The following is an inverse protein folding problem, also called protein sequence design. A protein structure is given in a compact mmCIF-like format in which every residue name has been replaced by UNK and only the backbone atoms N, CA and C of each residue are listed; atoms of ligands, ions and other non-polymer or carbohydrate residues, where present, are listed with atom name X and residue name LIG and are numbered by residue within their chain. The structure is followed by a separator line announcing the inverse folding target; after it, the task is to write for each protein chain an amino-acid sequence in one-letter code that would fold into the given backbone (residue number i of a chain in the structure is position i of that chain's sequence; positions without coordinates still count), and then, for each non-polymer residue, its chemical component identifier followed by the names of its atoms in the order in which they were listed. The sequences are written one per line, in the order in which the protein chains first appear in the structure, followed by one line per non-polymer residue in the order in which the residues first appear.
data_IF_188090957103
#
_entry.id   IF_188090957103
#
_cell.length_a   1.000
_cell.length_b   1.000
_cell.length_c   1.000
_cell.angle_alpha   90.00
_cell.angle_beta   90.00
_cell.angle_gamma   90.00
#
_symmetry.space_group_name_H-M   'P 1'
#
loop_
_entity.id
_entity.type
_entity.pdbx_description
1 polymer ?
#
# COMPACT_ATOMS: atom_id res chain seq x y z
N UNK A 1 -52.84 17.84 58.03
CA UNK A 1 -52.28 17.78 56.62
C UNK A 1 -52.78 16.33 56.37
N UNK A 2 -53.57 15.98 55.53
CA UNK A 2 -54.05 14.55 55.46
C UNK A 2 -53.32 13.97 54.40
N UNK A 3 -52.87 12.72 55.07
CA UNK A 3 -51.36 11.88 54.59
C UNK A 3 -51.76 11.03 53.29
N UNK A 4 -52.86 11.47 52.90
CA UNK A 4 -53.24 10.98 51.34
C UNK A 4 -52.71 12.13 49.99
N UNK A 5 -53.03 13.40 50.51
CA UNK A 5 -52.53 14.96 50.05
C UNK A 5 -51.15 14.43 49.82
N UNK A 6 -50.33 14.46 50.92
CA UNK A 6 -49.03 14.37 51.18
C UNK A 6 -48.13 13.77 50.36
N UNK A 7 -48.86 12.11 50.17
CA UNK A 7 -48.38 11.25 49.19
C UNK A 7 -48.62 11.55 47.36
N UNK A 8 -49.85 11.97 47.52
CA UNK A 8 -50.00 12.57 46.07
C UNK A 8 -49.31 13.63 45.74
N UNK A 9 -48.63 14.66 46.53
CA UNK A 9 -48.04 15.60 46.24
C UNK A 9 -46.65 15.32 45.58
N UNK A 10 -45.84 14.09 46.49
CA UNK A 10 -44.54 13.59 46.69
C UNK A 10 -44.60 12.98 45.15
N UNK A 11 -45.98 12.10 45.01
CA UNK A 11 -45.69 11.60 43.94
C UNK A 11 -46.11 11.95 42.27
N UNK A 12 -46.79 13.53 42.53
CA UNK A 12 -46.51 13.98 41.37
C UNK A 12 -45.31 14.82 41.04
N UNK A 13 -44.51 15.00 42.22
CA UNK A 13 -42.98 15.50 41.87
C UNK A 13 -42.33 14.63 41.57
N UNK A 14 -42.18 13.63 42.08
CA UNK A 14 -41.50 12.35 41.31
C UNK A 14 -41.65 11.76 39.51
N UNK A 15 -42.90 12.18 39.40
CA UNK A 15 -43.25 12.13 37.92
C UNK A 15 -42.90 13.64 37.14
N UNK A 16 -42.97 14.42 37.78
CA UNK A 16 -42.80 15.39 37.21
C UNK A 16 -40.80 15.88 36.91
N UNK A 17 -40.31 15.12 38.13
CA UNK A 17 -38.82 14.98 37.88
C UNK A 17 -38.26 14.17 37.29
N UNK A 18 -39.27 12.79 37.10
CA UNK A 18 -38.68 11.50 35.87
C UNK A 18 -39.31 12.39 34.64
N UNK A 19 -40.42 12.94 34.29
CA UNK A 19 -40.76 13.58 32.83
C UNK A 19 -39.65 14.71 32.38
N UNK A 20 -39.00 15.21 33.31
CA UNK A 20 -37.94 16.25 33.55
C UNK A 20 -36.88 15.62 32.89
N UNK A 21 -36.09 14.68 33.93
CA UNK A 21 -34.78 14.12 34.14
C UNK A 21 -34.85 12.39 32.86
N UNK A 22 -35.35 12.02 32.37
CA UNK A 22 -35.63 11.31 31.45
C UNK A 22 -35.15 11.62 30.33
N UNK A 23 -35.44 12.49 29.53
CA UNK A 23 -35.38 12.98 28.45
C UNK A 23 -33.91 13.71 28.04
N UNK A 24 -34.01 14.30 29.62
CA UNK A 24 -32.53 14.68 29.66
C UNK A 24 -30.91 14.15 29.55
N UNK A 25 -31.20 12.62 30.47
CA UNK A 25 -30.60 11.95 30.41
C UNK A 25 -30.64 11.11 28.85
N UNK A 26 -31.57 10.62 28.82
CA UNK A 26 -31.65 10.16 26.91
C UNK A 26 -30.73 11.16 26.11
N UNK A 27 -31.03 12.58 25.97
CA UNK A 27 -30.38 13.49 24.86
C UNK A 27 -28.70 13.27 25.33
N UNK A 28 -28.19 13.33 27.06
CA UNK A 28 -26.86 13.12 27.33
C UNK A 28 -26.34 11.52 27.12
N UNK A 29 -27.34 10.63 26.70
CA UNK A 29 -26.64 9.56 26.65
C UNK A 29 -26.40 9.68 24.81
N UNK A 30 -27.34 10.13 24.43
CA UNK A 30 -27.71 10.29 22.79
C UNK A 30 -26.16 10.97 22.22
N UNK A 31 -25.44 11.79 22.71
CA UNK A 31 -23.92 12.49 22.59
C UNK A 31 -24.62 14.45 22.49
N UNK A 32 -25.73 14.61 23.20
CA UNK A 32 -25.98 15.80 22.78
C UNK A 32 -25.43 16.84 24.42
N UNK A 33 -24.69 17.91 24.17
CA UNK A 33 -23.98 18.22 25.14
C UNK A 33 -24.70 20.10 24.98
N UNK A 34 -24.33 20.50 26.14
CA UNK A 34 -25.17 22.03 25.96
C UNK A 34 -23.57 23.08 25.53
N UNK A 35 -23.99 23.97 24.89
CA UNK A 35 -22.13 25.01 24.20
C UNK A 35 -22.71 26.41 24.73
N UNK A 36 -22.12 27.07 25.12
CA UNK A 36 -22.51 28.92 25.73
C UNK A 36 -22.59 29.30 24.42
N UNK A 37 -22.20 29.00 23.18
CA UNK A 37 -22.45 30.02 21.78
C UNK A 37 -23.65 29.66 20.96
N UNK A 38 -23.39 27.81 21.15
CA UNK A 38 -24.14 27.07 20.17
C UNK A 38 -25.41 26.73 20.59
N UNK A 39 -25.73 26.78 21.76
CA UNK A 39 -27.15 25.73 22.40
C UNK A 39 -26.91 24.15 22.36
N UNK A 40 -27.57 23.45 22.26
CA UNK A 40 -27.00 21.90 22.74
C UNK A 40 -26.78 21.44 21.16
N UNK A 41 -25.54 20.62 20.99
CA UNK A 41 -25.14 20.15 20.08
C UNK A 41 -24.54 18.86 20.20
N UNK A 42 -24.78 18.40 19.21
CA UNK A 42 -24.76 16.74 19.64
C UNK A 42 -23.13 16.36 19.19
N UNK A 43 -22.73 15.93 20.27
CA UNK A 43 -21.04 15.97 20.14
C UNK A 43 -20.39 14.78 18.99
N UNK A 44 -19.42 15.07 18.34
CA UNK A 44 -18.70 13.72 17.61
C UNK A 44 -17.65 13.03 18.45
N UNK A 45 -17.02 12.08 17.49
CA UNK A 45 -15.90 11.06 18.19
C UNK A 45 -14.87 11.23 17.07
N UNK A 46 -13.62 10.91 18.01
CA UNK A 46 -12.07 10.62 17.29
C UNK A 46 -11.62 9.53 17.39
N UNK A 47 -11.68 8.26 16.66
CA UNK A 47 -10.82 7.05 17.17
C UNK A 47 -9.30 7.65 16.45
N UNK A 48 -8.55 7.37 17.16
CA UNK A 48 -7.25 7.66 16.83
C UNK A 48 -6.28 5.98 16.84
N UNK A 49 -5.69 5.68 15.60
CA UNK A 49 -4.33 4.68 16.04
C UNK A 49 -3.52 4.59 15.04
N UNK A 50 -2.43 4.27 15.91
CA UNK A 50 -1.00 4.56 15.05
C UNK A 50 -0.11 3.22 14.78
N UNK A 51 0.27 2.87 13.67
CA UNK A 51 1.83 1.74 13.97
C UNK A 51 2.83 2.57 14.02
N UNK A 52 3.69 2.20 14.76
CA UNK A 52 3.17 1.75 15.85
C UNK A 52 2.94 2.14 17.16
N UNK A 53 2.41 1.02 18.11
CA UNK A 53 1.72 1.61 18.70
C UNK A 53 2.04 2.67 20.01
N UNK A 54 1.26 3.17 20.81
CA UNK A 54 1.72 3.71 21.89
C UNK A 54 2.25 5.59 21.86
N UNK A 55 1.95 5.67 20.56
CA UNK A 55 1.99 7.35 19.66
C UNK A 55 1.36 8.24 20.90
N UNK A 56 2.04 8.86 21.12
CA UNK A 56 1.31 11.06 21.93
C UNK A 56 0.35 11.13 21.10
N UNK A 57 -0.65 11.24 21.76
CA UNK A 57 -1.47 12.20 20.95
C UNK A 57 -1.62 13.72 21.02
N UNK A 58 -1.79 14.99 20.49
CA UNK A 58 -2.36 16.27 20.59
C UNK A 58 -3.27 16.55 20.18
N UNK A 59 -4.06 17.11 20.47
CA UNK A 59 -5.20 17.86 20.04
C UNK A 59 -5.44 19.44 20.22
N UNK A 60 -4.67 19.93 18.76
CA UNK A 60 -5.23 21.39 18.38
C UNK A 60 -3.54 22.21 19.83
N UNK A 61 -2.50 21.23 19.60
CA UNK A 61 -1.56 21.61 20.40
C UNK A 61 -1.88 21.11 21.84
N UNK A 62 -2.32 20.85 22.24
CA UNK A 62 -2.95 19.87 23.77
C UNK A 62 -2.49 18.54 24.13
N UNK A 63 -1.96 18.03 24.78
CA UNK A 63 -1.37 17.13 25.33
C UNK A 63 -2.61 15.86 25.75
N UNK A 64 -3.16 15.15 25.24
CA UNK A 64 -4.27 14.31 25.65
C UNK A 64 -3.53 13.12 26.26
N UNK A 65 -4.64 12.27 27.54
CA UNK A 65 -3.82 11.68 28.65
C UNK A 65 -3.76 10.57 28.05
N UNK A 66 -4.31 9.70 27.15
CA UNK A 66 -4.06 8.84 26.47
C UNK A 66 -3.74 8.75 25.40
N UNK A 67 -2.31 7.52 25.07
CA UNK A 67 -1.80 7.25 24.07
C UNK A 67 -2.52 6.75 22.58
N UNK A 68 -1.97 6.85 21.63
CA UNK A 68 -2.53 5.83 20.54
C UNK A 68 -2.72 4.28 20.35
N UNK A 69 -3.20 3.55 20.73
CA UNK A 69 -5.16 3.30 19.77
C UNK A 69 -5.64 4.22 20.89
N UNK A 70 -6.44 5.13 21.25
CA UNK A 70 -7.21 5.62 22.01
C UNK A 70 -8.62 6.64 21.40
N UNK A 71 -9.49 6.62 21.78
CA UNK A 71 -11.06 7.14 21.31
C UNK A 71 -11.06 8.52 22.55
N UNK A 72 -11.11 9.33 21.67
CA UNK A 72 -11.46 10.99 22.48
C UNK A 72 -13.21 10.90 21.94
N UNK A 73 -13.67 11.45 22.96
CA UNK A 73 -15.72 11.37 22.64
C UNK A 73 -15.69 12.55 22.96
N UNK A 74 -17.22 13.27 22.90
CA UNK A 74 -17.70 14.31 23.54
C UNK A 74 -16.87 15.42 22.84
N UNK A 75 -16.38 15.61 21.41
CA UNK A 75 -15.27 16.55 21.04
C UNK A 75 -16.44 17.87 20.48
N UNK A 76 -16.20 18.72 20.25
CA UNK A 76 -17.60 19.82 19.22
C UNK A 76 -17.25 19.40 17.76
N UNK A 77 -18.33 19.85 17.50
CA UNK A 77 -18.95 20.02 15.66
C UNK A 77 -17.01 20.79 15.49
N UNK A 78 -16.22 20.50 14.86
CA UNK A 78 -14.79 21.76 14.08
C UNK A 78 -13.93 20.66 13.24
N UNK A 79 -13.27 21.74 12.75
CA UNK A 79 -11.70 21.10 12.31
C UNK A 79 -10.52 20.91 13.68
N UNK A 80 -10.02 19.96 14.00
CA UNK A 80 -8.82 19.57 14.75
C UNK A 80 -7.59 19.28 14.43
N UNK A 81 -6.40 19.83 14.82
CA UNK A 81 -5.67 20.00 14.43
C UNK A 81 -4.99 18.46 15.15
N UNK A 82 -4.77 17.31 14.65
CA UNK A 82 -3.88 16.07 15.33
C UNK A 82 -3.07 15.80 14.68
N UNK A 83 -2.01 15.91 16.44
CA UNK A 83 -0.68 15.36 16.18
C UNK A 83 -0.35 14.22 16.87
N UNK A 84 0.40 13.39 16.08
CA UNK A 84 0.58 11.91 16.42
C UNK A 84 2.20 11.91 16.78
N UNK A 85 2.85 11.42 17.99
CA UNK A 85 4.59 11.23 18.06
C UNK A 85 4.75 10.21 18.65
N UNK A 86 5.90 10.10 18.54
CA UNK A 86 6.47 8.34 18.60
C UNK A 86 7.75 8.69 18.97
N UNK A 87 9.02 8.72 19.53
CA UNK A 87 10.51 8.68 19.82
C UNK A 87 11.16 8.37 19.28
N UNK A 88 11.72 8.84 18.28
CA UNK A 88 12.47 7.90 17.31
C UNK A 88 11.56 8.08 15.50
N UNK A 89 10.68 8.32 15.58
CA UNK A 89 10.10 8.25 14.39
C UNK A 89 9.35 9.95 14.06
N UNK A 90 9.43 10.12 12.60
CA UNK A 90 9.07 10.92 12.29
C UNK A 90 7.22 11.50 12.55
N UNK A 91 7.13 12.84 13.18
CA UNK A 91 6.03 12.93 13.34
C UNK A 91 5.16 12.72 12.38
N UNK A 92 3.62 12.89 12.08
CA UNK A 92 2.20 12.82 11.94
C UNK A 92 1.11 14.06 12.13
N UNK A 93 0.77 14.71 11.37
CA UNK A 93 -0.19 15.29 12.08
C UNK A 93 -1.19 15.73 10.69
N UNK A 94 -2.41 16.03 10.96
CA UNK A 94 -3.56 16.47 10.10
C UNK A 94 -4.40 17.25 10.73
N UNK A 95 -5.53 17.84 9.99
CA UNK A 95 -6.03 18.70 10.42
C UNK A 95 -7.47 18.02 9.90
N UNK A 96 -8.74 17.76 10.92
CA UNK A 96 -9.60 16.52 10.57
C UNK A 96 -10.64 17.07 11.25
N UNK A 97 -11.82 17.70 10.04
CA UNK A 97 -13.25 17.76 10.81
C UNK A 97 -14.01 16.65 11.66
N UNK A 98 -14.50 17.00 12.80
CA UNK A 98 -15.19 16.52 13.59
C UNK A 98 -16.66 17.03 13.65
N UNK A 99 -18.04 15.70 13.04
CA UNK A 99 -19.11 15.87 12.77
C UNK A 99 -20.09 15.16 13.93
N UNK A 100 -21.15 16.23 13.78
CA UNK A 100 -22.12 16.34 15.08
C UNK A 100 -22.74 14.42 14.46
N UNK A 101 -22.05 13.19 15.52
CA UNK A 101 -22.78 12.44 16.20
C UNK A 101 -21.72 11.02 15.56
N UNK A 102 -21.24 11.51 14.50
CA UNK A 102 -20.32 10.61 14.41
C UNK A 102 -19.00 10.24 14.25
N UNK A 103 -18.34 9.52 14.17
CA UNK A 103 -16.72 8.94 14.30
C UNK A 103 -15.57 9.26 13.73
N UNK A 104 -14.74 9.86 13.69
CA UNK A 104 -14.55 10.34 12.10
C UNK A 104 -12.52 9.22 13.08
N UNK A 105 -12.35 8.62 11.86
CA UNK A 105 -10.88 7.25 12.07
C UNK A 105 -10.26 7.80 11.58
N UNK A 106 -8.59 7.61 12.39
CA UNK A 106 -7.80 7.88 12.16
C UNK A 106 -6.92 6.65 12.20
N UNK A 107 -7.02 5.72 11.24
CA UNK A 107 -6.41 4.00 11.82
C UNK A 107 -5.76 3.66 11.53
N UNK A 108 -5.51 4.16 9.91
CA UNK A 108 -4.12 3.31 9.36
C UNK A 108 -2.73 4.59 9.32
N UNK A 109 -2.52 5.02 10.13
CA UNK A 109 -0.77 5.53 10.35
C UNK A 109 -0.18 5.29 10.34
N UNK A 110 1.13 5.63 9.55
CA UNK A 110 2.40 4.68 10.59
C UNK A 110 3.10 5.88 10.50
N UNK A 111 3.81 5.86 11.84
CA UNK A 111 4.78 6.58 12.00
C UNK A 111 6.19 6.17 11.91
N UNK A 112 6.29 6.28 10.69
CA UNK A 112 8.39 5.82 9.94
C UNK A 112 9.37 6.49 10.90
N UNK A 113 9.99 5.27 11.24
CA UNK A 113 11.46 5.55 11.52
C UNK A 113 12.23 6.60 11.03
N UNK A 114 12.56 7.72 12.13
CA UNK A 114 13.74 8.70 11.36
C UNK A 114 14.95 8.19 11.45
N UNK A 115 15.18 7.18 10.33
CA UNK A 115 16.78 6.42 10.49
C UNK A 115 17.11 6.59 9.08
N UNK A 116 18.64 6.82 9.03
CA UNK A 116 19.23 6.45 7.45
C UNK A 116 19.00 4.92 7.04
N UNK A 117 19.01 4.90 5.68
CA UNK A 117 19.41 4.11 4.85
C UNK A 117 20.91 3.10 5.43
N UNK A 118 20.97 1.64 5.05
CA UNK A 118 22.15 1.35 5.30
C UNK A 118 22.69 0.19 4.00
N UNK A 119 23.85 0.02 3.40
CA UNK A 119 23.98 -0.34 2.58
C UNK A 119 24.66 -1.73 3.07
N UNK A 120 23.35 -2.73 2.30
CA UNK A 120 23.33 -4.47 2.71
C UNK A 120 24.09 -5.41 1.66
N UNK A 121 24.58 -4.72 0.53
CA UNK A 121 25.02 -5.61 -0.27
C UNK A 121 25.74 -4.55 -1.57
N UNK A 122 27.46 -4.70 -1.33
CA UNK A 122 27.76 -3.56 -2.41
C UNK A 122 28.26 -4.34 -3.57
N UNK A 123 27.63 -4.49 -4.64
CA UNK A 123 27.12 -5.24 -5.54
C UNK A 123 27.08 -4.22 -6.70
N UNK A 124 27.47 -4.65 -7.90
CA UNK A 124 27.26 -3.79 -9.36
C UNK A 124 26.24 -4.60 -9.96
N UNK A 125 24.30 -4.33 -9.19
CA UNK A 125 23.42 -5.32 -9.92
C UNK A 125 22.85 -4.81 -11.11
N UNK A 126 22.58 -5.82 -12.06
CA UNK A 126 22.31 -5.45 -13.40
C UNK A 126 20.81 -5.26 -13.30
N UNK A 127 20.49 -6.83 -13.00
CA UNK A 127 18.97 -6.73 -12.42
C UNK A 127 18.54 -7.56 -11.26
N UNK A 128 17.97 -7.36 -10.67
CA UNK A 128 17.79 -7.67 -8.90
C UNK A 128 15.66 -8.34 -8.99
N UNK A 129 15.56 -9.29 -8.63
CA UNK A 129 14.55 -9.73 -8.08
C UNK A 129 13.68 -10.09 -6.69
N UNK A 130 13.08 -10.10 -6.34
CA UNK A 130 12.41 -10.20 -4.44
C UNK A 130 11.77 -11.42 -4.76
N UNK A 131 11.70 -12.67 -3.71
CA UNK A 131 10.52 -13.46 -3.81
C UNK A 131 9.34 -13.15 -3.07
N UNK A 132 8.05 -13.50 -3.81
CA UNK A 132 7.28 -13.20 -2.80
C UNK A 132 6.65 -12.58 -1.40
N UNK A 133 7.62 -13.64 -0.55
CA UNK A 133 7.51 -13.54 0.61
C UNK A 133 8.61 -12.32 1.31
N UNK A 134 9.65 -11.74 0.79
CA UNK A 134 10.43 -11.20 0.96
C UNK A 134 11.58 -11.48 1.86
N UNK A 135 11.69 -12.97 1.95
CA UNK A 135 12.84 -13.61 2.47
C UNK A 135 14.36 -13.81 1.38
N UNK A 136 14.37 -14.05 0.44
CA UNK A 136 14.87 -13.81 -0.48
C UNK A 136 14.68 -12.82 -1.64
N UNK A 137 16.24 -12.64 -1.90
CA UNK A 137 16.49 -11.34 -2.94
C UNK A 137 17.49 -12.37 -4.26
N UNK A 138 17.08 -12.27 -5.35
CA UNK A 138 18.27 -13.16 -6.61
C UNK A 138 18.82 -11.39 -7.60
N UNK A 139 19.98 -11.23 -7.60
CA UNK A 139 20.17 -10.33 -8.64
C UNK A 139 21.33 -11.24 -9.56
N UNK A 140 22.09 -10.73 -10.64
CA UNK A 140 22.71 -10.74 -11.46
C UNK A 140 23.60 -9.69 -11.44
N UNK A 141 25.05 -9.87 -11.46
CA UNK A 141 26.33 -9.21 -11.48
C UNK A 141 26.69 -9.45 -12.68
N UNK A 142 27.92 -8.65 -13.30
CA UNK A 142 29.01 -8.82 -14.20
C UNK A 142 30.72 -9.26 -13.50
N UNK A 143 31.16 -10.50 -13.53
CA UNK A 143 31.81 -10.62 -13.24
C UNK A 143 33.21 -11.18 -13.96
N UNK A 144 34.10 -11.07 -14.10
CA UNK A 144 35.23 -11.41 -15.49
C UNK A 144 34.81 -12.26 -15.99
N UNK A 145 33.94 -11.35 -17.07
CA UNK A 145 33.45 -12.13 -18.28
C UNK A 145 32.29 -13.10 -18.74
N UNK A 146 31.80 -13.72 -17.38
CA UNK A 146 30.38 -14.19 -16.92
C UNK A 146 29.30 -13.19 -16.32
N UNK A 147 28.00 -13.25 -16.53
CA UNK A 147 26.52 -12.81 -16.18
C UNK A 147 26.85 -14.34 -14.82
N UNK A 148 26.83 -13.87 -13.58
CA UNK A 148 26.41 -14.23 -12.65
C UNK A 148 25.09 -14.13 -11.99
N UNK A 149 24.23 -15.43 -11.56
CA UNK A 149 22.86 -15.10 -10.64
C UNK A 149 22.98 -15.45 -9.62
N UNK A 150 23.12 -14.28 -8.48
CA UNK A 150 23.10 -15.18 -6.69
C UNK A 150 22.29 -14.83 -6.45
N UNK A 151 21.52 -15.42 -5.43
CA UNK A 151 20.91 -15.77 -4.24
C UNK A 151 21.08 -15.49 -3.20
N UNK A 152 20.76 -14.54 -2.06
CA UNK A 152 20.61 -14.02 -0.87
C UNK A 152 19.67 -14.12 -0.09
N UNK A 153 19.68 -14.25 1.57
CA UNK A 153 18.46 -14.08 2.56
C UNK A 153 18.59 -13.00 3.02
N UNK A 154 17.86 -12.31 3.44
CA UNK A 154 17.33 -10.91 3.42
C UNK A 154 17.36 -10.82 4.91
N UNK A 155 17.82 -11.99 6.19
CA UNK A 155 17.73 -11.96 7.41
C UNK A 155 19.60 -12.38 7.57
N UNK A 156 20.16 -13.11 6.59
CA UNK A 156 21.79 -12.96 6.86
C UNK A 156 22.31 -12.87 5.18
N UNK A 157 23.16 -11.99 4.72
CA UNK A 157 23.62 -12.48 3.50
C UNK A 157 24.31 -12.89 3.27
N UNK A 158 24.03 -14.62 3.16
CA UNK A 158 25.04 -15.28 2.42
C UNK A 158 24.87 -15.56 1.42
N UNK A 159 25.66 -14.78 0.20
CA UNK A 159 25.23 -15.09 -0.89
C UNK A 159 25.87 -16.50 -1.54
N UNK A 160 24.58 -16.68 -2.70
CA UNK A 160 25.02 -18.17 -3.16
C UNK A 160 24.72 -17.96 -4.94
N UNK A 161 25.77 -18.33 -5.76
CA UNK A 161 25.54 -18.58 -7.02
C UNK A 161 25.17 -19.90 -7.74
N UNK A 162 23.72 -19.00 -7.89
CA UNK A 162 22.45 -20.35 -8.79
C UNK A 162 23.03 -20.57 -10.20
N UNK A 163 22.95 -19.48 -10.97
CA UNK A 163 23.66 -19.67 -12.68
C UNK A 163 24.64 -18.80 -12.79
N UNK A 164 25.41 -18.82 -14.15
CA UNK A 164 26.15 -18.48 -14.84
C UNK A 164 25.87 -18.38 -15.85
N UNK A 165 26.16 -17.44 -17.08
CA UNK A 165 25.95 -17.62 -18.57
C UNK A 165 27.91 -17.08 -19.33
N UNK A 166 28.40 -17.65 -20.13
CA UNK A 166 29.47 -17.03 -20.70
C UNK A 166 29.02 -15.98 -21.41
N UNK A 167 29.44 -14.43 -21.38
CA UNK A 167 29.14 -13.15 -22.02
C UNK A 167 28.28 -12.00 -20.99
N UNK A 168 28.48 -11.30 -21.38
CA UNK A 168 27.53 -9.89 -21.11
C UNK A 168 26.34 -9.92 -21.37
N UNK A 169 25.47 -10.46 -21.16
CA UNK A 169 24.59 -10.97 -21.54
C UNK A 169 22.85 -10.01 -20.62
N UNK A 170 22.09 -9.57 -20.94
CA UNK A 170 21.19 -8.81 -20.10
C UNK A 170 20.31 -9.83 -20.08
N UNK A 171 20.23 -10.52 -18.30
CA UNK A 171 19.26 -11.77 -17.68
C UNK A 171 17.68 -10.67 -17.38
N UNK A 172 16.79 -11.53 -17.33
CA UNK A 172 15.77 -11.10 -16.36
C UNK A 172 15.38 -11.78 -15.49
N UNK A 173 15.19 -11.16 -14.35
CA UNK A 173 14.66 -11.97 -13.01
C UNK A 173 13.40 -11.77 -12.86
N UNK A 174 13.02 -13.29 -12.36
CA UNK A 174 11.36 -13.16 -11.80
C UNK A 174 11.05 -14.43 -10.99
N UNK A 175 10.43 -13.96 -9.51
CA UNK A 175 10.16 -15.31 -8.92
C UNK A 175 8.72 -15.89 -9.35
N UNK A 176 8.74 -16.85 -9.73
CA UNK A 176 7.71 -17.82 -9.71
C UNK A 176 6.30 -17.76 -8.87
N UNK A 177 7.78 -18.18 -7.45
CA UNK A 177 6.67 -18.57 -6.63
C UNK A 177 8.05 -18.16 -5.04
N UNK A 178 8.03 -18.36 -4.23
CA UNK A 178 8.12 -17.97 -2.96
C UNK A 178 9.65 -18.65 -2.71
N UNK A 179 10.15 -19.89 -3.63
CA UNK A 179 11.24 -20.31 -3.57
C UNK A 179 11.56 -21.03 -4.76
N UNK A 180 11.04 -20.44 -6.00
CA UNK A 180 11.46 -20.37 -7.00
C UNK A 180 12.37 -19.48 -8.40
N UNK A 181 13.05 -19.26 -8.68
CA UNK A 181 13.28 -17.84 -9.58
C UNK A 181 13.59 -18.14 -10.67
N UNK A 182 12.55 -17.79 -11.92
CA UNK A 182 13.01 -18.01 -13.21
C UNK A 182 14.14 -16.87 -13.91
N UNK A 183 14.78 -17.27 -14.59
CA UNK A 183 15.90 -16.61 -15.28
C UNK A 183 15.53 -16.49 -16.63
N UNK A 184 15.20 -15.35 -16.87
CA UNK A 184 14.85 -14.93 -18.57
C UNK A 184 15.88 -14.75 -19.00
N UNK A 185 16.29 -15.17 -20.27
CA UNK A 185 17.62 -15.06 -21.25
C UNK A 185 17.05 -15.51 -22.58
N UNK A 186 16.69 -14.31 -23.67
CA UNK A 186 16.26 -13.96 -24.76
C UNK A 186 15.17 -14.60 -24.98
N UNK A 187 14.64 -15.91 -25.40
CA UNK A 187 13.00 -16.36 -25.56
C UNK A 187 13.81 -17.91 -24.70
N UNK A 188 15.04 -17.94 -23.99
CA UNK A 188 14.83 -19.23 -23.06
C UNK A 188 14.52 -18.86 -21.64
N UNK A 189 13.97 -19.64 -20.97
CA UNK A 189 13.59 -20.09 -19.43
C UNK A 189 13.90 -20.75 -19.03
N UNK A 190 15.14 -20.80 -17.55
CA UNK A 190 15.52 -21.39 -17.06
C UNK A 190 14.93 -21.35 -15.09
N UNK A 191 14.92 -22.45 -14.53
CA UNK A 191 13.97 -22.32 -13.36
C UNK A 191 15.22 -22.80 -12.52
N UNK A 192 15.41 -22.22 -11.28
CA UNK A 192 16.03 -22.42 -10.26
C UNK A 192 15.43 -21.65 -9.02
N UNK A 193 15.64 -23.05 -7.73
CA UNK A 193 15.42 -23.06 -6.59
C UNK A 193 16.41 -21.89 -5.97
N UNK A 194 15.53 -21.44 -4.67
CA UNK A 194 16.56 -20.46 -4.18
C UNK A 194 17.57 -21.18 -3.08
N UNK A 195 17.63 -22.67 -3.23
CA UNK A 195 19.12 -23.48 -3.33
C UNK A 195 19.92 -23.71 -4.40
N UNK A 196 19.76 -23.71 -5.33
CA UNK A 196 20.07 -24.06 -6.83
C UNK A 196 20.08 -24.88 -7.55
N UNK A 197 19.13 -25.86 -7.17
CA UNK A 197 18.80 -26.86 -8.10
C UNK A 197 17.78 -26.38 -9.40
N UNK A 198 18.57 -26.57 -10.11
CA UNK A 198 17.67 -26.39 -11.78
C UNK A 198 16.26 -27.33 -11.98
N UNK A 199 15.73 -26.99 -11.83
CA UNK A 199 14.08 -27.33 -11.90
C UNK A 199 13.57 -27.56 -13.65
N UNK A 200 12.19 -28.67 -13.73
CA UNK A 200 11.76 -28.44 -15.08
C UNK A 200 10.17 -27.93 -14.68
N UNK A 201 10.13 -26.59 -15.52
CA UNK A 201 8.89 -25.69 -15.33
C UNK A 201 7.79 -27.00 -15.51
N UNK A 202 6.92 -26.98 -14.59
CA UNK A 202 5.47 -26.91 -14.86
C UNK A 202 5.00 -25.64 -14.77
N UNK A 203 4.03 -25.72 -16.07
CA UNK A 203 3.32 -24.60 -16.39
C UNK A 203 2.22 -24.92 -17.39
N UNK A 204 1.18 -25.04 -17.76
CA UNK A 204 -0.12 -24.76 -18.24
C UNK A 204 -0.62 -23.45 -17.52
N UNK A 205 0.04 -22.44 -17.62
CA UNK A 205 -1.01 -21.46 -17.71
C UNK A 205 -2.27 -21.22 -18.12
N UNK A 206 -3.66 -21.59 -17.65
CA UNK A 206 -4.45 -21.85 -18.23
C UNK A 206 -4.86 -20.29 -19.19
N UNK A 207 -4.34 -19.27 -18.78
CA UNK A 207 -4.46 -18.14 -19.79
C UNK A 207 -3.25 -18.06 -21.14
N UNK A 208 -3.63 -17.78 -22.06
CA UNK A 208 -2.87 -18.06 -23.20
C UNK A 208 -2.91 -16.92 -24.42
N UNK A 209 -2.26 -16.18 -25.20
CA UNK A 209 -2.65 -15.37 -26.05
C UNK A 209 -2.48 -16.10 -27.60
N UNK A 210 -3.31 -15.66 -28.11
CA UNK A 210 -3.64 -16.28 -29.89
C UNK A 210 -3.82 -14.89 -30.62
N UNK A 211 -2.56 -14.77 -31.70
CA UNK A 211 -2.22 -13.43 -32.25
C UNK A 211 -3.22 -13.80 -33.60
N UNK A 212 -3.96 -13.11 -34.02
CA UNK A 212 -4.67 -12.68 -35.28
C UNK A 212 -4.53 -11.68 -35.89
N UNK A 213 -4.74 -11.30 -37.01
CA UNK A 213 -4.44 -10.42 -38.39
C UNK A 213 -4.28 -9.11 -37.69
N UNK A 214 -5.00 -8.36 -36.93
CA UNK A 214 -5.44 -7.49 -36.48
C UNK A 214 -5.30 -7.16 -34.87
N UNK A 215 -5.65 -8.22 -34.27
CA UNK A 215 -6.07 -8.31 -32.81
C UNK A 215 -5.32 -9.77 -32.15
N UNK A 216 -5.45 -9.95 -30.59
CA UNK A 216 -4.92 -10.83 -30.04
C UNK A 216 -6.22 -11.27 -29.13
N UNK A 217 -6.33 -12.52 -29.16
CA UNK A 217 -7.67 -13.22 -28.49
C UNK A 217 -6.84 -13.67 -27.32
N UNK A 218 -7.15 -13.00 -25.81
CA UNK A 218 -7.33 -14.13 -24.54
C UNK A 218 -8.06 -14.90 -24.49
N UNK A 219 -6.80 -15.81 -24.00
CA UNK A 219 -7.71 -17.06 -24.13
C UNK A 219 -7.57 -17.35 -22.50
N UNK A 220 -8.95 -18.15 -21.77
CA UNK A 220 -9.00 -19.25 -20.59
C UNK A 220 -9.25 -20.25 -20.74
N UNK A 221 -8.71 -21.01 -20.25
CA UNK A 221 -8.99 -22.93 -20.75
C UNK A 221 -9.29 -22.90 -22.19
N UNK A 222 -8.59 -22.36 -22.77
CA UNK A 222 -9.13 -22.18 -24.07
C UNK A 222 -10.32 -21.97 -25.01
N UNK A 223 -10.79 -20.94 -23.91
CA UNK A 223 -11.62 -20.13 -24.58
C UNK A 223 -11.54 -18.59 -24.55
N UNK A 224 -11.98 -17.91 -25.77
CA UNK A 224 -11.78 -16.76 -25.77
C UNK A 224 -12.47 -15.87 -24.88
N UNK A 225 -11.88 -14.90 -23.99
CA UNK A 225 -12.44 -14.42 -22.74
C UNK A 225 -12.88 -12.85 -23.30
N UNK A 226 -11.56 -12.23 -24.21
CA UNK A 226 -11.21 -11.25 -24.95
C UNK A 226 -10.39 -11.05 -26.32
N UNK A 227 -11.63 -10.30 -26.70
CA UNK A 227 -10.40 -9.48 -28.42
C UNK A 227 -9.20 -8.13 -27.24
N UNK A 228 -8.13 -8.36 -27.51
CA UNK A 228 -7.19 -7.19 -27.09
C UNK A 228 -6.72 -6.22 -28.83
N UNK A 229 -6.18 -5.22 -28.45
CA UNK A 229 -5.74 -4.71 -29.80
C UNK A 229 -4.46 -5.19 -29.73
N UNK A 230 -4.10 -5.33 -30.98
CA UNK A 230 -2.96 -6.08 -31.76
C UNK A 230 -1.43 -5.52 -30.86
N UNK A 231 -0.78 -6.86 -30.47
CA UNK A 231 0.39 -6.06 -29.53
C UNK A 231 0.98 -7.39 -29.23
N UNK A 232 2.34 -7.19 -28.67
CA UNK A 232 2.45 -8.80 -27.75
C UNK A 232 2.43 -8.62 -25.92
N UNK A 233 1.59 -9.49 -25.30
CA UNK A 233 0.91 -9.76 -24.33
C UNK A 233 1.43 -10.36 -23.64
N UNK A 234 1.29 -10.00 -22.37
CA UNK A 234 2.11 -11.21 -20.82
C UNK A 234 0.98 -10.87 -19.74
N UNK A 235 0.76 -12.07 -19.12
CA UNK A 235 -0.16 -12.34 -18.13
C UNK A 235 1.32 -11.54 -16.97
N UNK A 236 0.42 -10.42 -16.05
CA UNK A 236 1.20 -9.93 -15.04
C UNK A 236 0.44 -10.73 -13.94
N UNK A 237 -0.66 -10.72 -13.52
CA UNK A 237 -1.09 -11.37 -12.57
C UNK A 237 -2.04 -11.78 -12.69
N UNK A 238 -2.89 -13.26 -11.92
CA UNK A 238 -3.91 -14.25 -11.81
C UNK A 238 -4.43 -14.42 -10.72
N UNK A 239 -5.66 -13.51 -10.27
CA UNK A 239 -6.39 -13.75 -9.48
C UNK A 239 -7.99 -13.55 -9.42
N UNK A 240 -8.46 -14.58 -9.41
CA UNK A 240 -9.94 -15.10 -9.82
C UNK A 240 -10.53 -14.02 -8.92
N UNK A 241 -11.42 -13.35 -9.41
CA UNK A 241 -11.88 -13.61 -10.79
C UNK A 241 -11.38 -12.48 -11.95
N UNK A 242 -9.96 -11.74 -11.51
CA UNK A 242 -9.48 -10.75 -12.25
C UNK A 242 -8.16 -11.21 -13.26
N UNK A 243 -7.99 -10.95 -14.11
CA UNK A 243 -6.27 -11.62 -15.30
C UNK A 243 -6.27 -10.01 -15.61
N UNK A 244 -5.13 -9.38 -15.00
CA UNK A 244 -4.17 -8.41 -15.52
C UNK A 244 -2.90 -8.78 -16.62
N UNK A 245 -2.69 -7.95 -17.37
CA UNK A 245 -2.61 -8.17 -18.49
C UNK A 245 -1.82 -6.96 -18.73
N UNK A 246 -0.31 -7.24 -19.51
CA UNK A 246 0.50 -6.12 -20.03
C UNK A 246 0.70 -6.30 -21.65
N UNK A 247 0.17 -5.23 -22.22
CA UNK A 247 0.98 -5.02 -23.81
C UNK A 247 2.31 -4.74 -23.65
N UNK A 248 3.29 -5.20 -23.57
CA UNK A 248 4.60 -4.76 -24.04
C UNK A 248 5.04 -4.21 -24.91
N UNK A 249 4.40 -3.88 -26.32
CA UNK A 249 4.51 -3.28 -27.35
C UNK A 249 4.37 -1.54 -27.11
N UNK A 250 3.15 -1.30 -26.03
CA UNK A 250 2.83 0.26 -26.50
C UNK A 250 2.36 0.58 -24.65
N UNK A 251 3.43 -0.25 -24.09
CA UNK A 251 3.70 -0.10 -22.77
C UNK A 251 1.63 0.21 -21.87
N UNK A 252 0.73 -0.78 -21.90
CA UNK A 252 -0.95 -0.31 -21.56
C UNK A 252 -0.70 -1.83 -20.91
N UNK A 253 -1.39 -1.78 -20.03
CA UNK A 253 -2.07 -2.65 -19.26
C UNK A 253 -3.93 -2.53 -19.50
N UNK A 254 -3.78 -4.19 -18.91
CA UNK A 254 -5.27 -4.06 -19.15
C UNK A 254 -6.32 -5.28 -17.90
N UNK A 255 -7.06 -4.48 -17.45
CA UNK A 255 -7.30 -5.79 -16.33
C UNK A 255 -9.22 -6.18 -16.83
N UNK A 256 -8.84 -6.89 -16.54
CA UNK A 256 -10.10 -8.26 -17.07
C UNK A 256 -10.97 -8.99 -15.89
N UNK A 257 -11.98 -9.48 -15.92
CA UNK A 257 -12.64 -10.40 -14.88
C UNK A 257 -13.06 -11.73 -15.53
N UNK A 258 -12.57 -12.65 -15.35
CA UNK A 258 -13.77 -14.01 -15.25
C UNK A 258 -15.51 -13.77 -15.25
N UNK A 259 -15.60 -13.54 -14.13
CA UNK A 259 -16.99 -13.20 -13.14
C UNK A 259 -18.08 -12.96 -14.27
N UNK A 260 -17.66 -12.02 -15.47
CA UNK A 260 -18.84 -11.23 -16.26
C UNK A 260 -17.99 -11.26 -17.68
N UNK A 261 -18.79 -12.50 -18.33
CA UNK A 261 -18.23 -12.80 -19.18
C UNK A 261 -18.70 -12.33 -20.54
N UNK A 262 -19.95 -11.35 -20.28
CA UNK A 262 -20.08 -10.13 -21.38
C UNK A 262 -19.78 -8.94 -21.60
N UNK A 263 -19.10 -8.53 -20.56
CA UNK A 263 -17.98 -6.74 -20.45
C UNK A 263 -16.51 -7.75 -19.52
N UNK A 264 -15.65 -8.65 -19.90
CA UNK A 264 -14.81 -9.20 -19.40
C UNK A 264 -13.54 -7.57 -19.13
N UNK A 265 -13.60 -6.53 -19.87
CA UNK A 265 -12.70 -5.69 -19.82
C UNK A 265 -12.84 -4.50 -18.58
N UNK A 266 -12.25 -4.41 -17.74
CA UNK A 266 -12.92 -3.33 -16.51
C UNK A 266 -12.31 -2.65 -16.69
N UNK A 267 -10.40 -2.46 -16.97
CA UNK A 267 -10.01 -1.23 -17.02
C UNK A 267 -8.56 -1.19 -18.06
N UNK A 268 -8.39 -0.31 -19.34
CA UNK A 268 -7.29 -0.31 -20.32
C UNK A 268 -6.81 0.86 -19.96
N UNK A 269 -5.28 1.14 -19.88
CA UNK A 269 -4.41 2.25 -19.36
C UNK A 269 -3.36 2.45 -19.72
N UNK A 270 -2.50 3.10 -20.54
CA UNK A 270 -0.97 3.25 -19.96
C UNK A 270 -0.32 3.13 -18.89
N UNK A 271 0.73 2.24 -18.80
CA UNK A 271 0.88 2.39 -17.48
C UNK A 271 2.41 1.66 -17.68
N UNK A 272 3.51 1.86 -16.70
CA UNK A 272 4.89 1.57 -16.36
C UNK A 272 4.94 0.23 -15.28
N UNK A 273 4.24 0.92 -14.64
CA UNK A 273 4.08 0.07 -12.90
C UNK A 273 2.61 -0.60 -12.24
N UNK A 274 3.03 -1.37 -11.76
CA UNK A 274 1.40 -1.91 -11.46
C UNK A 274 1.87 -2.62 -10.14
N UNK A 275 0.91 -2.62 -9.12
CA UNK A 275 1.01 -2.90 -7.98
C UNK A 275 -0.29 -3.08 -6.90
N UNK A 276 -0.63 -4.09 -6.80
CA UNK A 276 -2.07 -4.34 -6.27
C UNK A 276 -2.05 -4.54 -4.54
N UNK A 277 -3.55 -3.84 -3.73
CA UNK A 277 -3.54 -4.32 -2.58
C UNK A 277 -4.44 -5.65 -2.59
N UNK A 278 -4.32 -6.61 -2.61
CA UNK A 278 -5.19 -7.61 -2.33
C UNK A 278 -6.25 -8.20 -3.12
N UNK A 279 -8.05 -8.27 -3.77
CA UNK A 279 -8.37 -7.78 -4.79
C UNK A 279 -8.96 -6.60 -5.06
N UNK A 280 -9.43 -5.53 -4.01
CA UNK A 280 -9.45 -4.62 -3.74
C UNK A 280 -8.57 -3.11 -4.48
N UNK A 281 -8.46 -2.77 -4.47
CA UNK A 281 -7.36 -1.64 -5.51
C UNK A 281 -6.13 -1.83 -6.70
N UNK A 282 -5.98 -1.93 -7.12
CA UNK A 282 -5.50 -1.79 -8.25
C UNK A 282 -4.18 -0.07 -8.54
N UNK A 283 -2.94 0.11 -7.75
CA UNK A 283 -2.28 0.87 -8.29
C UNK A 283 -1.88 0.80 -9.43
N UNK A 284 -1.85 2.18 -9.89
CA UNK A 284 -0.67 1.68 -11.90
C UNK A 284 -0.09 3.36 -11.70
N UNK A 285 1.24 3.39 -12.25
CA UNK A 285 1.91 4.35 -12.43
C UNK A 285 1.87 4.71 -13.88
N UNK A 286 1.36 5.75 -14.33
CA UNK A 286 2.36 6.35 -16.01
C UNK A 286 3.91 7.30 -15.33
N UNK A 287 4.51 7.77 -16.18
CA UNK A 287 6.25 8.29 -16.41
C UNK A 287 5.42 9.29 -14.98
N UNK A 288 4.49 10.55 -14.83
CA UNK A 288 4.36 11.03 -14.07
C UNK A 288 2.84 11.51 -13.60
N UNK A 289 2.44 10.19 -13.32
CA UNK A 289 0.91 10.28 -12.26
C UNK A 289 0.83 9.11 -11.82
N UNK A 290 0.15 8.71 -10.22
CA UNK A 290 -0.04 7.51 -9.75
C UNK A 290 -1.65 7.86 -9.93
N UNK A 291 -2.45 6.45 -9.84
CA UNK A 291 -3.62 6.29 -9.69
C UNK A 291 -4.29 5.25 -9.27
N UNK A 292 -5.13 5.08 -8.41
CA UNK A 292 -5.81 4.04 -8.47
C UNK A 292 -7.11 3.53 -8.93
N UNK A 293 -7.57 1.96 -9.33
CA UNK A 293 -8.62 1.59 -9.97
C UNK A 293 -8.89 0.50 -8.99
N UNK A 294 -10.75 0.90 -8.74
CA UNK A 294 -11.54 -0.01 -7.56
C UNK A 294 -12.27 -0.76 -8.29
N UNK A 295 -11.71 -2.19 -8.98
CA UNK A 295 -12.94 -2.31 -9.21
C UNK A 295 -14.31 -2.93 -9.19
N UNK A 296 -14.69 -2.43 -7.83
CA UNK A 296 -16.24 -3.47 -7.28
C UNK A 296 -16.80 -2.00 -7.42
N UNK A 297 -16.25 -0.84 -7.58
CA UNK A 297 -17.22 0.74 -7.79
C UNK A 297 -16.85 1.08 -9.52
N UNK A 298 -15.94 0.50 -10.27
CA UNK A 298 -15.37 0.51 -11.51
C UNK A 298 -14.86 1.97 -11.39
N UNK A 299 -14.42 2.58 -10.29
CA UNK A 299 -14.10 4.02 -10.24
C UNK A 299 -12.25 4.22 -10.24
N UNK A 300 -11.94 5.16 -11.04
CA UNK A 300 -10.69 5.13 -11.16
C UNK A 300 -9.80 6.61 -10.83
N UNK A 301 -9.56 6.70 -9.71
CA UNK A 301 -8.97 7.85 -8.61
C UNK A 301 -7.19 8.69 -9.22
N UNK A 302 -7.50 9.68 -9.59
CA UNK A 302 -5.92 9.99 -9.22
C UNK A 302 -5.26 10.33 -8.46
N UNK A 303 -4.17 9.93 -8.14
CA UNK A 303 -3.52 9.59 -6.48
C UNK A 303 -2.84 11.37 -6.59
N UNK A 304 -1.69 11.42 -7.72
CA UNK A 304 -0.93 12.62 -7.60
C UNK A 304 -0.57 12.73 -8.88
N UNK A 305 0.10 13.79 -9.29
CA UNK A 305 0.99 14.21 -10.87
C UNK A 305 1.89 14.92 -9.78
N UNK A 306 3.41 14.26 -10.22
CA UNK A 306 4.81 14.11 -10.42
C UNK A 306 5.17 14.91 -11.21
N UNK A 307 6.11 15.82 -11.05
CA UNK A 307 7.03 16.71 -12.62
C UNK A 307 8.25 15.33 -12.54
N UNK A 308 8.55 14.62 -11.86
CA UNK A 308 9.57 13.40 -12.23
C UNK A 308 9.24 12.29 -12.48
N UNK A 309 10.36 11.42 -13.21
CA UNK A 309 9.78 10.24 -13.92
C UNK A 309 9.42 9.11 -13.07
N UNK A 310 8.52 8.54 -12.32
CA UNK A 310 8.21 7.58 -11.86
C UNK A 310 9.46 6.19 -11.80
N UNK A 311 9.57 5.66 -11.38
CA UNK A 311 10.82 4.20 -11.61
C UNK A 311 9.84 3.41 -11.05
N UNK A 312 9.14 3.03 -9.62
CA UNK A 312 8.18 2.21 -9.88
C UNK A 312 7.11 2.54 -8.56
N UNK A 313 6.00 1.95 -8.11
CA UNK A 313 4.80 2.00 -7.04
C UNK A 313 4.83 0.64 -6.49
N UNK A 314 4.57 0.67 -5.53
CA UNK A 314 4.30 -0.17 -4.44
C UNK A 314 3.36 -0.10 -3.21
N UNK A 315 2.44 -0.58 -3.39
CA UNK A 315 0.98 -0.47 -1.65
C UNK A 315 2.06 -1.01 -0.25
N UNK A 316 1.78 -0.35 0.60
CA UNK A 316 1.51 -0.49 1.54
C UNK A 316 0.96 -1.60 2.14
N UNK A 317 1.19 -2.67 2.74
CA UNK A 317 0.14 -3.88 3.16
C UNK A 317 -0.96 -3.34 4.14
N UNK A 318 -0.72 -2.23 5.26
CA UNK A 318 -1.81 -1.64 5.98
C UNK A 318 -2.81 -1.15 5.13
N UNK A 319 -3.20 -0.40 3.38
CA UNK A 319 -3.79 0.40 2.78
C UNK A 319 -4.24 1.15 2.85
N UNK A 320 -2.90 2.04 3.95
CA UNK A 320 -3.37 3.50 3.94
C UNK A 320 -2.44 4.62 3.21
N UNK A 321 -1.23 3.76 2.39
CA UNK A 321 -0.01 4.15 2.04
C UNK A 321 0.40 3.73 0.64
N UNK A 322 0.46 4.42 -0.34
CA UNK A 322 1.62 3.94 -1.71
C UNK A 322 3.30 4.25 -1.35
N UNK A 323 4.03 3.77 -1.95
CA UNK A 323 5.08 3.97 -1.94
C UNK A 323 5.66 4.39 -3.24
N UNK A 324 5.92 5.09 -3.59
CA UNK A 324 7.07 5.29 -4.85
C UNK A 324 8.52 6.07 -5.01
N UNK A 325 9.09 5.58 -6.30
CA UNK A 325 10.63 6.22 -6.17
C UNK A 325 10.37 7.14 -7.61
N UNK A 326 11.58 8.01 -7.37
CA UNK A 326 12.10 8.87 -8.31
C UNK A 326 13.05 8.36 -8.88
N UNK A 327 14.38 9.13 -9.28
CA UNK A 327 15.81 8.65 -10.07
C UNK A 327 16.29 9.60 -8.52
N UNK A 328 15.70 10.10 -7.32
CA UNK A 328 16.78 10.52 -6.47
C UNK A 328 16.09 10.28 -5.20
N UNK A 329 14.67 10.26 -4.85
CA UNK A 329 13.68 10.13 -3.55
C UNK A 329 12.91 9.32 -4.05
N UNK A 330 12.89 8.19 -2.71
CA UNK A 330 11.65 7.47 -2.59
C UNK A 330 10.71 7.82 -1.64
N UNK A 331 9.62 7.94 -1.69
CA UNK A 331 8.58 8.59 -0.79
C UNK A 331 7.41 7.95 -0.39
N UNK A 332 7.05 8.04 0.82
CA UNK A 332 5.42 7.94 0.96
C UNK A 332 4.32 8.36 0.60
N UNK A 333 3.61 8.07 0.03
CA UNK A 333 1.92 9.12 -0.01
C UNK A 333 0.88 8.31 0.71
N UNK A 334 0.50 9.20 1.62
CA UNK A 334 -0.85 9.03 2.54
C UNK A 334 -1.77 8.91 1.64
N UNK A 335 -3.30 7.60 1.82
CA UNK A 335 -4.02 7.66 0.86
C UNK A 335 -5.49 8.49 1.46
N UNK A 336 -5.24 8.89 2.77
CA UNK A 336 -6.38 9.57 2.71
C UNK A 336 -5.85 11.06 2.68
N UNK A 337 -7.20 11.36 1.95
CA UNK A 337 -7.23 12.36 1.11
C UNK A 337 -8.10 13.92 1.91
N UNK A 338 -8.61 13.58 3.27
CA UNK A 338 -9.02 14.67 4.16
C UNK A 338 -8.01 15.70 4.53
N UNK A 339 -8.00 16.63 4.26
CA UNK A 339 -7.01 18.09 4.02
C UNK A 339 -5.59 17.81 3.52
N UNK A 340 -5.84 17.18 2.54
CA UNK A 340 -4.91 17.20 1.45
C UNK A 340 -3.90 15.60 2.08
N UNK A 341 -3.60 14.92 1.01
CA UNK A 341 -2.37 13.97 1.28
C UNK A 341 -1.32 14.24 1.07
N UNK A 342 -0.95 13.60 2.41
CA UNK A 342 0.38 13.72 3.34
C UNK A 342 1.41 12.75 2.29
N UNK A 343 2.54 13.59 2.05
CA UNK A 343 3.78 12.86 1.41
C UNK A 343 5.07 12.93 2.15
N UNK A 344 5.19 12.15 2.44
CA UNK A 344 6.28 11.53 3.29
C UNK A 344 7.62 11.54 2.93
N UNK A 345 8.92 11.74 3.14
CA UNK A 345 10.54 11.88 2.35
C UNK A 345 11.09 10.35 2.80
N UNK A 346 11.34 9.33 2.68
CA UNK A 346 11.48 8.02 3.12
C UNK A 346 13.18 7.97 2.91
N UNK A 347 13.66 8.29 1.57
CA UNK A 347 14.85 8.03 1.40
C UNK A 347 15.22 9.05 -0.19
N UNK A 348 16.76 9.94 0.41
CA UNK A 348 16.86 10.71 -0.74
C UNK A 348 18.69 9.69 -0.99
N UNK A 349 18.69 9.85 -2.14
CA UNK A 349 19.93 9.11 -2.75
C UNK A 349 20.37 10.36 -4.86
N UNK A 350 21.67 9.95 -4.33
CA UNK A 350 22.01 10.65 -5.94
C UNK A 350 21.39 9.55 -7.08
N UNK A 351 21.25 8.36 -6.84
CA UNK A 351 20.59 7.57 -7.60
C UNK A 351 19.39 6.67 -7.18
N UNK A 352 18.65 5.86 -7.72
CA UNK A 352 17.52 4.76 -7.05
C UNK A 352 17.32 4.25 -8.43
N UNK A 353 17.12 2.85 -8.27
CA UNK A 353 17.48 1.95 -9.86
C UNK A 353 15.90 1.91 -9.48
N UNK A 354 15.56 1.12 -8.07
CA UNK A 354 14.31 0.61 -7.94
C UNK A 354 13.93 -0.19 -6.61
N UNK A 355 12.91 -0.22 -6.28
CA UNK A 355 12.30 -0.38 -4.44
C UNK A 355 11.48 -1.61 -4.67
N UNK A 356 11.73 -1.90 -3.68
CA UNK A 356 10.76 -3.18 -3.06
C UNK A 356 10.24 -2.80 -2.02
N UNK A 357 9.00 -3.13 -1.32
CA UNK A 357 8.25 -3.03 0.16
C UNK A 357 8.34 -4.25 0.94
N UNK A 358 9.09 -4.84 1.52
CA UNK A 358 8.92 -6.00 2.51
C UNK A 358 7.27 -6.53 2.50
N UNK A 359 6.58 -7.19 2.30
CA UNK A 359 5.45 -8.00 2.22
C UNK A 359 4.74 -7.71 3.91
N UNK A 360 5.54 -7.55 5.08
CA UNK A 360 5.49 -6.90 6.43
C UNK A 360 5.29 -5.68 6.41
N UNK A 361 5.65 -4.39 5.58
CA UNK A 361 5.35 -3.51 5.05
C UNK A 361 6.40 -2.42 6.21
N UNK A 362 7.35 -3.07 7.12
CA UNK A 362 8.24 -2.45 8.35
C UNK A 362 9.66 -2.04 7.47
N UNK A 363 10.40 -2.64 6.28
CA UNK A 363 11.10 -2.41 5.87
C UNK A 363 10.95 -1.86 4.19
N UNK A 364 11.63 -1.39 3.66
CA UNK A 364 12.41 -1.25 2.51
C UNK A 364 13.33 -1.68 1.92
N UNK A 365 13.78 -2.00 1.02
CA UNK A 365 15.09 -2.60 0.03
C UNK A 365 14.65 -1.72 -1.08
N UNK A 366 15.96 -1.25 -1.26
CA UNK A 366 16.12 -0.52 -2.70
C UNK A 366 17.66 -0.68 -3.33
N UNK A 367 17.83 -0.52 -4.54
CA UNK A 367 19.05 -0.46 -5.32
C UNK A 367 19.33 1.18 -5.44
N UNK A 368 20.67 1.44 -5.11
CA UNK A 368 20.76 3.19 -5.07
C UNK A 368 22.12 3.09 -5.46
N UNK A 369 22.29 4.26 -5.75
CA UNK A 369 23.90 5.37 -5.70
C UNK A 369 24.02 6.22 -4.71
N UNK A 370 24.77 6.15 -3.67
CA UNK A 370 24.55 6.99 -2.84
C UNK A 370 25.94 8.23 -3.19
N UNK A 371 26.89 8.06 -3.93
CA UNK A 371 27.56 9.24 -4.63
C UNK A 371 28.97 8.44 -4.63
N UNK A 372 28.98 7.15 -3.65
CA UNK A 372 30.45 6.59 -3.66
C UNK A 372 29.97 5.05 -3.78
N UNK A 373 29.00 4.35 -3.15
CA UNK A 373 28.74 2.90 -3.23
C UNK A 373 27.47 2.83 -3.82
N UNK A 374 27.51 1.47 -4.74
CA UNK A 374 26.40 1.28 -5.59
C UNK A 374 25.56 0.25 -5.06
N UNK A 375 24.76 -0.63 -4.45
CA UNK A 375 24.62 -1.73 -3.86
C UNK A 375 22.51 -1.66 -3.43
N UNK A 376 23.01 -2.75 -2.68
CA UNK A 376 21.24 -3.33 -2.05
C UNK A 376 21.18 -2.42 -0.58
N UNK A 377 20.36 -1.63 -0.11
CA UNK A 377 19.99 -1.07 0.37
C UNK A 377 19.28 -1.08 1.39
N UNK A 378 18.74 -0.74 2.62
CA UNK A 378 17.77 -1.08 3.58
C UNK A 378 17.35 -0.14 4.23
N UNK A 379 16.05 -0.08 4.44
CA UNK A 379 15.18 1.05 5.94
C UNK A 379 14.57 0.64 6.16
N UNK A 380 14.51 0.42 7.57
CA UNK A 380 13.99 0.51 8.67
C UNK A 380 13.02 1.12 8.66
N UNK A 381 11.26 1.08 8.28
CA UNK A 381 10.68 1.94 8.44
C UNK A 381 9.75 1.66 9.92
N UNK A 382 9.27 0.87 10.78
CA UNK A 382 8.93 0.81 11.63
C UNK A 382 9.29 -0.71 12.33
N UNK A 383 10.02 -0.64 14.35
CA UNK A 383 9.86 -1.54 14.70
C UNK A 383 8.24 -2.70 14.89
N UNK A 384 8.62 -3.96 14.55
CA UNK A 384 6.92 -4.81 15.10
C UNK A 384 6.61 -4.57 16.15
#
# INVERSE_FOLDING_TARGET
MNNRRIQQIIFAIFIALFIISAPLVVLYTAGYRWSPHNGVVRTGTLFIASTPKDATVRLDGKLYKDNAPTIIKTLRPAEYLVELALPGHLPWEKTLGVREGETTFIDNVILFLDTNSQLVIKENMQTVAWSPTGNHVAWADHQAGWTEVWISTSAQPASRLVYRVERDEALKLTWVDPDTVEITHHKEHRYVSKDGQLLSKRDESLVTFQQNTDSVDLLVNGTVLARLPFGTYRLLDERSPYLLVQDTTHNRISLLTTADTEQPLLLQEDALYVDWIRQDALAFATEFSISIYEPAIHQTTLITRISERIHNVVWHPNGGYLFYATATDLRAIELDDRNGRRVTNLVTMNHIYTFFAHPQGNILYFIGNDGIDTGLYQRLLFNK
#
